data_IF_059760426326
#
_entry.id   IF_059760426326
#
_cell.length_a   1.000
_cell.length_b   1.000
_cell.length_c   1.000
_cell.angle_alpha   90.00
_cell.angle_beta   90.00
_cell.angle_gamma   90.00
#
_symmetry.space_group_name_H-M   'P 1'
#
loop_
_entity.id
_entity.type
_entity.pdbx_description
1 polymer ?
#
# COMPACT_ATOMS: atom_id res chain seq x y z
N UNK A 1 -7.17 11.39 -3.94
CA UNK A 1 -7.69 10.89 -2.10
C UNK A 1 -9.37 10.29 -2.17
N UNK A 2 -10.09 11.13 -2.57
CA UNK A 2 -11.45 10.70 -2.03
C UNK A 2 -11.72 9.15 -3.15
N UNK A 3 -11.10 9.25 -4.20
CA UNK A 3 -11.72 8.69 -4.78
C UNK A 3 -11.08 6.69 -4.27
N UNK A 4 -9.74 6.89 -3.71
CA UNK A 4 -9.69 5.73 -2.51
C UNK A 4 -10.34 5.43 -1.38
N UNK A 5 -10.73 6.13 -0.65
CA UNK A 5 -11.69 5.92 0.00
C UNK A 5 -13.21 5.54 -0.28
N UNK A 6 -13.42 5.76 -1.44
CA UNK A 6 -14.78 5.17 -1.79
C UNK A 6 -14.34 3.81 -2.13
N UNK A 7 -13.48 3.51 -3.22
CA UNK A 7 -13.17 2.17 -3.58
C UNK A 7 -12.50 1.47 -2.74
N UNK A 8 -12.22 1.58 -1.22
CA UNK A 8 -11.94 1.00 -0.29
C UNK A 8 -13.39 0.25 0.62
N UNK A 9 -14.32 1.80 0.69
CA UNK A 9 -15.64 1.10 1.20
C UNK A 9 -16.72 0.60 0.07
N UNK A 10 -16.37 0.45 -1.28
CA UNK A 10 -16.94 -0.26 -2.17
C UNK A 10 -16.41 -1.75 -1.96
N UNK A 11 -14.78 -2.29 -2.30
CA UNK A 11 -14.60 -3.13 -1.66
C UNK A 11 -15.05 -3.89 -0.51
N UNK A 12 -14.86 -3.20 0.47
CA UNK A 12 -14.93 -3.90 1.75
C UNK A 12 -16.42 -4.14 2.55
N UNK A 13 -17.71 -3.72 1.42
CA UNK A 13 -18.90 -3.67 1.62
C UNK A 13 -19.46 -4.79 2.25
N UNK A 14 -19.06 -5.90 1.93
CA UNK A 14 -19.44 -7.24 2.11
C UNK A 14 -18.62 -7.92 3.39
N UNK A 15 -17.77 -7.32 3.91
CA UNK A 15 -16.60 -7.88 5.01
C UNK A 15 -17.14 -6.97 6.24
N UNK A 16 -16.25 -7.88 6.68
CA UNK A 16 -16.69 -7.52 8.47
C UNK A 16 -16.74 -6.35 8.93
N UNK A 17 -15.51 -5.71 7.63
CA UNK A 17 -15.50 -3.65 7.94
C UNK A 17 -16.61 -2.72 7.84
N UNK A 18 -17.32 -3.24 7.25
CA UNK A 18 -18.48 -2.99 6.88
C UNK A 18 -19.09 -1.97 7.88
N UNK A 19 -19.62 -2.28 9.11
CA UNK A 19 -19.89 -2.03 10.10
C UNK A 19 -19.33 -0.44 10.70
N UNK A 20 -17.88 -0.33 10.59
CA UNK A 20 -17.14 0.77 10.56
C UNK A 20 -17.47 1.77 9.52
N UNK A 21 -17.65 1.43 8.36
CA UNK A 21 -17.74 2.42 7.09
C UNK A 21 -18.48 3.77 7.56
N UNK A 22 -19.13 3.83 8.30
CA UNK A 22 -20.10 5.50 8.31
C UNK A 22 -18.60 6.17 9.30
N UNK A 23 -18.55 5.24 10.72
CA UNK A 23 -17.88 6.06 11.83
C UNK A 23 -16.41 6.18 10.88
N UNK A 24 -15.26 5.50 10.07
CA UNK A 24 -14.45 5.34 9.08
C UNK A 24 -14.63 6.53 8.19
N UNK A 25 -15.33 6.75 7.60
CA UNK A 25 -15.83 8.06 6.65
C UNK A 25 -15.94 9.23 7.36
N UNK A 26 -16.46 9.79 8.82
CA UNK A 26 -16.47 10.47 9.59
C UNK A 26 -15.45 11.13 10.00
N UNK A 27 -14.46 10.06 10.24
CA UNK A 27 -13.14 10.18 10.97
C UNK A 27 -12.23 10.88 9.91
N UNK A 28 -12.06 10.17 8.47
CA UNK A 28 -11.48 10.09 7.54
C UNK A 28 -12.25 12.04 6.97
N UNK A 29 -13.27 12.12 7.46
CA UNK A 29 -13.34 13.72 6.58
C UNK A 29 -13.16 14.75 7.44
N UNK A 30 -13.03 14.80 9.12
CA UNK A 30 -12.51 15.33 9.81
C UNK A 30 -10.80 15.75 10.39
N UNK A 31 -10.30 14.21 9.87
CA UNK A 31 -9.45 14.01 10.90
C UNK A 31 -7.71 14.29 9.48
N UNK A 32 -8.80 14.20 8.70
CA UNK A 32 -7.50 14.06 7.24
C UNK A 32 -6.76 15.79 7.22
N UNK A 33 -5.46 15.62 7.01
CA UNK A 33 -5.08 16.88 6.66
C UNK A 33 -5.16 16.94 5.51
N UNK A 34 -4.61 18.37 4.86
CA UNK A 34 -4.32 19.00 3.63
C UNK A 34 -3.06 18.83 3.55
N UNK A 35 -2.35 18.55 2.62
CA UNK A 35 -1.25 18.17 2.31
C UNK A 35 -0.31 19.73 1.30
N UNK A 36 0.37 20.15 1.28
CA UNK A 36 0.88 21.64 0.10
C UNK A 36 0.91 20.68 -1.03
N UNK A 37 1.21 19.51 -1.33
CA UNK A 37 1.52 18.51 -2.52
C UNK A 37 0.46 17.41 -2.82
N UNK A 38 -0.47 17.87 -2.04
CA UNK A 38 -1.21 16.79 -2.32
C UNK A 38 -2.00 17.05 -4.14
N UNK A 39 -2.39 18.01 -4.78
CA UNK A 39 -2.65 18.15 -6.17
C UNK A 39 -1.71 17.50 -6.94
N UNK A 40 -0.12 17.82 -6.67
CA UNK A 40 0.91 17.26 -7.56
C UNK A 40 0.91 15.48 -7.48
N UNK A 41 0.79 15.06 -6.57
CA UNK A 41 0.37 13.75 -6.30
C UNK A 41 -0.67 13.12 -6.65
N UNK A 42 -2.16 13.75 -6.71
CA UNK A 42 -3.31 13.44 -7.62
C UNK A 42 -2.98 13.41 -8.78
N UNK A 43 -2.23 13.95 -9.44
CA UNK A 43 -2.06 14.22 -10.84
C UNK A 43 -1.04 12.99 -11.06
N UNK A 44 -0.06 13.04 -10.42
CA UNK A 44 0.59 11.76 -10.51
C UNK A 44 -0.23 10.16 -10.95
N UNK A 45 -1.02 10.23 -9.64
CA UNK A 45 -1.91 8.91 -9.63
C UNK A 45 -2.69 9.21 -10.72
N UNK A 46 -3.23 10.07 -11.52
CA UNK A 46 -3.97 10.12 -12.57
C UNK A 46 -3.28 9.84 -13.98
N UNK A 47 -2.24 9.92 -14.23
CA UNK A 47 -1.30 9.01 -15.36
C UNK A 47 -1.37 7.66 -15.30
N UNK A 48 -1.19 7.26 -14.05
CA UNK A 48 -1.32 5.75 -13.72
C UNK A 48 -2.58 5.05 -14.58
N UNK A 49 -2.22 3.65 -15.27
CA UNK A 49 -3.08 3.34 -15.42
C UNK A 49 -3.29 1.63 -14.04
N UNK A 50 -4.17 1.29 -14.60
CA UNK A 50 -4.08 0.31 -13.55
C UNK A 50 -3.38 -0.88 -14.22
N UNK A 51 -2.55 -1.64 -13.32
CA UNK A 51 -1.93 -3.15 -13.59
C UNK A 51 -3.01 -4.01 -13.97
N UNK A 52 -2.61 -4.66 -15.05
CA UNK A 52 -3.20 -6.06 -15.21
C UNK A 52 -2.47 -7.55 -15.39
N UNK A 53 -1.11 -7.20 -14.84
CA UNK A 53 -0.43 -8.17 -14.62
C UNK A 53 -0.33 -8.62 -13.02
N UNK A 54 -0.11 -9.69 -12.55
CA UNK A 54 -0.33 -10.43 -11.33
C UNK A 54 1.05 -9.55 -10.24
N UNK A 55 0.75 -9.04 -9.45
CA UNK A 55 2.17 -8.76 -8.61
C UNK A 55 2.55 -9.97 -7.99
N UNK A 56 3.53 -9.55 -6.99
CA UNK A 56 4.06 -10.83 -6.37
C UNK A 56 4.58 -10.91 -4.92
N UNK A 57 3.99 -10.85 -3.89
CA UNK A 57 4.39 -10.81 -2.32
C UNK A 57 4.59 -11.30 -1.45
N UNK A 58 5.23 -13.01 -2.04
CA UNK A 58 5.86 -13.59 -1.41
C UNK A 58 7.33 -14.26 -1.22
N UNK A 59 8.28 -12.85 -1.79
CA UNK A 59 9.23 -13.03 -2.01
C UNK A 59 10.02 -11.67 -1.40
N UNK A 60 10.74 -11.09 -0.90
CA UNK A 60 11.37 -10.17 0.05
C UNK A 60 11.50 -8.79 -0.76
N UNK A 61 11.95 -8.82 -2.39
CA UNK A 61 11.26 -7.69 -2.91
C UNK A 61 9.83 -8.20 -3.27
N UNK A 62 9.13 -6.65 -2.91
CA UNK A 62 7.73 -6.64 -3.25
C UNK A 62 7.46 -6.02 -4.70
N UNK A 63 6.86 -7.34 -5.59
CA UNK A 63 6.98 -6.93 -7.07
C UNK A 63 5.73 -6.33 -7.84
N UNK A 64 5.67 -5.40 -8.66
CA UNK A 64 4.38 -4.78 -8.74
C UNK A 64 4.39 -4.66 -10.26
N UNK A 65 3.08 -4.38 -11.21
CA UNK A 65 3.29 -3.95 -12.30
C UNK A 65 4.08 -4.41 -13.49
N UNK A 66 4.11 -4.26 -14.67
CA UNK A 66 4.18 -4.74 -15.24
C UNK A 66 6.09 -4.49 -15.81
N UNK A 67 7.00 -5.96 -15.55
CA UNK A 67 8.48 -5.64 -15.75
C UNK A 67 8.94 -5.07 -16.74
N UNK A 68 8.41 -4.93 -18.02
CA UNK A 68 8.87 -4.37 -19.08
C UNK A 68 8.47 -2.58 -18.99
N UNK A 69 7.31 -2.21 -18.02
CA UNK A 69 7.37 -0.57 -17.92
C UNK A 69 8.27 0.01 -16.81
N UNK A 70 8.32 1.16 -17.44
CA UNK A 70 9.43 2.37 -16.87
C UNK A 70 8.44 2.84 -16.10
N UNK A 71 8.48 3.05 -14.32
CA UNK A 71 7.86 3.65 -13.61
C UNK A 71 8.54 4.81 -12.61
N UNK A 72 9.95 5.17 -13.60
CA UNK A 72 11.19 5.75 -12.23
C UNK A 72 10.62 7.35 -12.31
N UNK A 73 10.18 8.11 -13.16
CA UNK A 73 9.78 9.06 -13.44
C UNK A 73 8.56 9.36 -12.27
N UNK A 74 7.57 8.52 -12.21
CA UNK A 74 6.43 8.97 -11.33
C UNK A 74 6.64 8.44 -10.19
N UNK A 75 7.31 7.42 -9.77
CA UNK A 75 7.90 7.04 -8.17
C UNK A 75 9.33 8.18 -7.72
N UNK A 76 9.51 8.80 -8.38
CA UNK A 76 10.36 9.63 -7.73
C UNK A 76 9.72 10.87 -7.44
N UNK A 77 8.31 11.17 -8.01
CA UNK A 77 7.02 12.22 -7.03
C UNK A 77 7.20 11.44 -6.06
N UNK A 78 7.05 10.87 -5.42
CA UNK A 78 6.59 9.81 -3.73
C UNK A 78 8.16 10.04 -3.39
N UNK A 79 8.68 10.45 -3.44
CA UNK A 79 9.87 10.55 -2.28
C UNK A 79 9.81 11.30 -1.48
N UNK A 80 9.98 11.05 -0.07
CA UNK A 80 11.01 10.08 -0.08
C UNK A 80 10.44 8.45 0.36
N UNK A 81 10.83 7.44 -0.08
CA UNK A 81 10.45 6.26 0.25
C UNK A 81 11.16 5.61 1.09
N UNK A 82 10.89 5.18 2.44
CA UNK A 82 11.00 4.71 3.84
C UNK A 82 11.21 3.32 4.01
N UNK A 83 10.32 2.36 3.65
CA UNK A 83 9.85 1.13 4.34
C UNK A 83 10.05 0.62 2.66
N UNK A 84 10.99 -0.67 1.78
CA UNK A 84 10.57 -1.60 1.13
C UNK A 84 11.61 -2.67 1.15
N UNK A 85 12.30 -3.42 0.21
CA UNK A 85 12.54 -3.01 -1.00
C UNK A 85 11.45 -3.02 -1.66
N UNK A 86 10.93 -2.55 -3.11
CA UNK A 86 9.97 -2.44 -4.05
C UNK A 86 10.46 -2.71 -5.44
N UNK A 87 10.31 -3.66 -6.54
CA UNK A 87 10.10 -3.80 -7.43
C UNK A 87 9.00 -3.40 -8.17
N UNK A 88 8.86 -2.23 -9.08
CA UNK A 88 7.67 -1.92 -9.53
C UNK A 88 8.13 -1.35 -11.05
N UNK A 89 8.14 -2.40 -12.00
CA UNK A 89 8.18 -2.75 -13.34
C UNK A 89 9.86 -2.59 -13.07
N UNK A 90 10.78 -2.11 -14.03
CA UNK A 90 11.43 -2.33 -14.32
C UNK A 90 12.26 -1.71 -13.08
N UNK A 91 11.65 -0.72 -12.36
CA UNK A 91 12.86 0.23 -11.43
C UNK A 91 12.52 -0.40 -10.21
N UNK A 92 13.72 -0.64 -9.33
CA UNK A 92 14.01 -0.71 -7.96
C UNK A 92 13.55 -0.20 -6.83
N UNK A 93 13.14 0.74 -6.14
CA UNK A 93 12.96 1.02 -5.27
C UNK A 93 13.45 1.07 -3.45
N UNK A 94 14.89 1.33 -4.14
CA UNK A 94 15.49 0.93 -3.26
C UNK A 94 15.45 2.00 -2.00
N UNK A 95 15.21 1.24 -0.63
CA UNK A 95 14.12 2.21 0.13
C UNK A 95 14.89 2.20 1.31
N UNK A 96 15.10 3.28 2.57
CA UNK A 96 15.73 3.43 3.34
C UNK A 96 15.71 2.22 4.18
N UNK A 97 14.79 1.93 4.57
CA UNK A 97 14.69 0.78 5.29
C UNK A 97 14.70 -0.53 4.19
N UNK A 98 15.47 -1.65 5.05
CA UNK A 98 15.78 -3.02 4.79
C UNK A 98 14.60 -3.47 5.55
N UNK A 99 13.22 -3.40 5.14
CA UNK A 99 12.05 -3.80 5.52
C UNK A 99 11.97 -5.60 5.48
N UNK A 100 12.34 -5.91 4.59
CA UNK A 100 12.36 -7.47 4.55
C UNK A 100 13.32 -8.13 5.45
N UNK A 101 14.24 -7.57 5.84
CA UNK A 101 14.94 -7.81 6.78
C UNK A 101 14.54 -8.42 8.20
N UNK A 102 13.72 -7.20 8.96
CA UNK A 102 12.62 -7.28 9.73
C UNK A 102 11.44 -8.11 9.73
N UNK A 103 11.02 -8.63 8.72
CA UNK A 103 10.43 -9.34 7.88
C UNK A 103 10.67 -10.81 8.35
N UNK A 104 11.94 -10.98 7.27
CA UNK A 104 12.92 -12.13 7.53
C UNK A 104 12.31 -13.00 9.20
N UNK A 105 12.94 -11.83 10.22
CA UNK A 105 13.39 -12.49 11.21
C UNK A 105 11.49 -12.68 12.26
N UNK A 106 10.45 -12.10 11.93
CA UNK A 106 9.05 -12.07 12.32
C UNK A 106 8.55 -13.08 11.93
N UNK A 107 8.60 -13.05 10.84
CA UNK A 107 7.73 -14.08 10.07
C UNK A 107 7.97 -15.46 10.70
N UNK A 108 8.76 -16.19 11.15
CA UNK A 108 9.46 -17.33 11.74
C UNK A 108 8.48 -17.04 13.19
N UNK A 109 8.29 -16.28 13.95
CA UNK A 109 7.74 -16.21 15.76
C UNK A 109 6.30 -15.86 15.70
N UNK A 110 5.57 -15.37 14.29
CA UNK A 110 4.18 -15.05 14.52
C UNK A 110 3.31 -16.81 13.88
N UNK A 111 1.98 -16.73 14.04
CA UNK A 111 0.99 -17.40 13.71
C UNK A 111 0.92 -17.36 12.69
N UNK A 112 0.48 -18.65 11.25
CA UNK A 112 0.80 -18.72 10.32
C UNK A 112 -0.54 -17.83 9.79
N UNK A 113 -0.18 -17.02 8.55
CA UNK A 113 -1.20 -15.91 8.62
C UNK A 113 -2.53 -16.25 7.49
N UNK A 114 -2.57 -17.21 7.03
CA UNK A 114 -3.43 -17.68 6.20
C UNK A 114 -5.18 -18.12 6.43
N UNK A 115 -5.71 -17.18 6.19
CA UNK A 115 -6.69 -16.96 5.92
C UNK A 115 -7.21 -15.63 7.14
N UNK A 116 -6.06 -15.20 8.03
CA UNK A 116 -6.58 -14.45 9.11
C UNK A 116 -6.57 -12.73 8.16
N UNK A 117 -7.08 -12.03 9.20
CA UNK A 117 -7.50 -10.56 8.60
C UNK A 117 -6.34 -9.88 9.52
N UNK A 118 -5.76 -9.15 9.63
CA UNK A 118 -4.70 -8.81 9.88
C UNK A 118 -4.90 -7.26 10.11
N UNK A 119 -4.72 -6.15 10.95
CA UNK A 119 -4.31 -4.58 11.24
C UNK A 119 -2.87 -4.39 11.71
N UNK A 120 -2.02 -3.55 10.43
CA UNK A 120 -0.67 -2.66 10.85
C UNK A 120 -1.08 -1.68 11.22
N UNK A 121 -0.12 -1.09 12.62
CA UNK A 121 -0.40 0.08 13.10
C UNK A 121 0.54 0.61 12.69
N UNK A 122 0.94 1.72 12.42
CA UNK A 122 2.12 2.73 11.90
C UNK A 122 2.37 2.23 10.71
N UNK A 123 2.01 1.35 9.75
CA UNK A 123 1.86 0.58 8.46
C UNK A 123 2.99 1.50 7.82
N UNK A 124 3.08 2.63 7.54
CA UNK A 124 3.76 3.47 6.49
C UNK A 124 3.05 3.53 5.21
N UNK A 125 4.18 3.39 4.13
CA UNK A 125 3.81 2.92 2.89
C UNK A 125 3.57 1.82 2.61
N UNK A 126 2.68 0.30 3.26
CA UNK A 126 2.21 -0.51 3.42
C UNK A 126 3.22 -1.78 3.01
N UNK A 127 4.41 -1.44 2.78
CA UNK A 127 5.72 -3.11 2.58
C UNK A 127 5.08 -3.81 3.17
N UNK A 128 4.75 -4.11 4.53
CA UNK A 128 4.46 -5.20 5.45
C UNK A 128 2.93 -5.76 5.15
N UNK A 129 2.03 -4.95 5.21
CA UNK A 129 0.57 -5.47 4.49
C UNK A 129 1.13 -6.41 2.84
N UNK A 130 1.27 -6.15 2.64
CA UNK A 130 1.82 -6.75 0.62
C UNK A 130 2.69 -8.04 1.41
N UNK A 131 3.47 -7.98 1.99
CA UNK A 131 3.94 -9.28 2.93
C UNK A 131 3.35 -10.31 3.72
N UNK A 132 2.45 -9.61 4.00
CA UNK A 132 1.17 -10.54 4.81
C UNK A 132 0.21 -10.99 4.09
N UNK A 133 -0.12 -10.49 3.00
CA UNK A 133 -0.92 -11.03 2.23
C UNK A 133 -0.21 -12.10 1.25
N UNK A 134 1.31 -12.09 0.78
CA UNK A 134 2.04 -13.02 -0.04
C UNK A 134 2.08 -13.95 0.95
N UNK A 135 1.99 -13.67 2.70
CA UNK A 135 2.41 -15.19 3.40
C UNK A 135 0.42 -15.73 3.90
N UNK A 136 -0.51 -15.42 2.84
CA UNK A 136 -1.49 -15.63 2.61
C UNK A 136 -3.26 -15.16 3.68
N UNK A 137 -2.47 -13.88 4.44
CA UNK A 137 -3.66 -13.14 4.71
C UNK A 137 -4.61 -13.01 4.10
N UNK A 138 -5.98 -13.19 4.50
CA UNK A 138 -7.42 -12.96 3.82
C UNK A 138 -7.43 -11.81 3.49
N UNK A 139 -7.36 -10.42 4.71
CA UNK A 139 -6.72 -9.15 4.66
C UNK A 139 -6.00 -8.92 5.06
N UNK A 140 -5.48 -7.87 4.78
CA UNK A 140 -4.08 -7.15 5.64
C UNK A 140 -4.35 -5.35 5.46
N UNK A 141 -5.33 -4.80 6.18
CA UNK A 141 -5.24 -3.67 6.87
C UNK A 141 -4.20 -2.80 7.38
N UNK A 142 -3.60 -1.48 6.79
CA UNK A 142 -2.70 -0.68 7.52
C UNK A 142 -3.76 0.63 8.09
N UNK A 143 -3.37 1.57 9.05
CA UNK A 143 -3.62 2.78 9.16
C UNK A 143 -2.05 3.19 9.67
N UNK A 144 -1.90 4.41 8.45
CA UNK A 144 -0.66 5.75 8.81
C UNK A 144 -1.48 7.28 9.06
N UNK A 145 -1.10 8.02 9.91
CA UNK A 145 -1.87 9.23 9.65
C UNK A 145 -0.84 9.99 8.70
N UNK A 146 0.49 9.54 8.19
CA UNK A 146 1.01 10.09 7.27
C UNK A 146 0.85 10.29 6.07
N UNK A 147 0.23 11.54 5.36
CA UNK A 147 -0.29 11.26 4.06
C UNK A 147 0.22 11.13 2.73
N UNK A 148 1.81 11.10 2.42
CA UNK A 148 2.62 10.72 1.71
C UNK A 148 2.60 8.94 1.40
N UNK A 149 2.95 8.52 3.02
CA UNK A 149 2.65 7.24 2.47
C UNK A 149 1.02 6.53 2.01
N UNK A 150 0.19 7.18 2.43
CA UNK A 150 -1.02 6.81 1.64
C UNK A 150 -1.10 7.40 0.01
N UNK A 151 -0.42 7.68 -0.43
CA UNK A 151 -0.35 8.12 -1.50
C UNK A 151 0.68 7.04 -2.65
N UNK A 152 1.82 6.87 -1.64
CA UNK A 152 2.39 5.42 -1.84
C UNK A 152 1.95 4.64 -2.22
N UNK A 153 1.39 3.98 -1.31
CA UNK A 153 0.69 2.68 -1.24
C UNK A 153 -0.35 2.94 -2.25
N UNK A 154 -1.37 4.01 -2.30
CA UNK A 154 -2.53 3.75 -3.63
C UNK A 154 -1.46 4.04 -5.07
N UNK A 155 -0.93 4.29 -5.04
CA UNK A 155 0.08 3.97 -6.10
C UNK A 155 0.76 2.66 -6.91
N UNK A 156 0.74 1.83 -5.45
CA UNK A 156 1.39 0.67 -5.66
C UNK A 156 0.62 -0.26 -5.36
N UNK A 157 -0.85 -0.12 -5.22
CA UNK A 157 -2.16 -0.29 -5.65
C UNK A 157 -2.76 -0.55 -6.69
N UNK A 158 -2.82 0.69 -7.26
CA UNK A 158 -3.27 0.88 -8.63
C UNK A 158 -2.26 0.40 -9.74
N UNK A 159 -0.63 0.31 -9.27
CA UNK A 159 0.49 -0.71 -10.48
C UNK A 159 0.21 -2.31 -10.20
N UNK A 160 -0.67 -2.45 -9.12
CA UNK A 160 -0.86 -4.32 -8.58
C UNK A 160 -1.46 -4.88 -9.37
#
# INVERSE_FOLDING_TARGET
MHSETDRFMAETADTFLAPFHENLRATLSSETRIHGRAEEWDAALATVQSGTRKSQFDTDTVSIGDPNADFEEVLTMFLPWRKGPFQVGKTLVDTEWRSDWKWQRINRHIEPLKGKQVLDIGCGNGYHLFRMLGAGAELALGIDPTILFNYQFSLLQRLS
#
